data_IF_542345206886
#
_entry.id   IF_542345206886
#
_cell.length_a   1.000
_cell.length_b   1.000
_cell.length_c   1.000
_cell.angle_alpha   90.00
_cell.angle_beta   90.00
_cell.angle_gamma   90.00
#
_symmetry.space_group_name_H-M   'P 1'
#
loop_
_entity.id
_entity.type
_entity.pdbx_description
1 polymer ?
#
# COMPACT_ATOMS: atom_id res chain seq x y z
N UNK A 1 -20.71 25.44 18.44
CA UNK A 1 -19.10 25.53 17.97
C UNK A 1 -18.85 27.09 17.32
N UNK A 2 -18.16 28.11 17.60
CA UNK A 2 -17.98 29.05 17.24
C UNK A 2 -17.63 29.20 15.52
N UNK A 3 -18.05 30.37 14.86
CA UNK A 3 -17.49 30.07 13.51
C UNK A 3 -15.95 31.00 13.91
N UNK A 4 -15.33 31.71 14.34
CA UNK A 4 -13.66 31.50 14.48
C UNK A 4 -13.09 30.91 14.88
N UNK A 5 -13.49 29.22 15.40
CA UNK A 5 -13.17 28.29 15.68
C UNK A 5 -12.89 27.58 14.14
N UNK A 6 -14.14 27.59 13.30
CA UNK A 6 -14.05 27.06 12.34
C UNK A 6 -12.97 27.45 11.15
N UNK A 7 -12.99 28.92 11.55
CA UNK A 7 -12.03 29.58 10.73
C UNK A 7 -10.56 29.30 10.71
N UNK A 8 -10.10 29.12 12.18
CA UNK A 8 -8.63 29.18 12.42
C UNK A 8 -8.25 26.99 11.75
N UNK A 9 -8.97 26.46 12.56
CA UNK A 9 -9.25 24.82 11.83
C UNK A 9 -9.04 24.55 10.84
N UNK A 10 -9.74 25.31 9.36
CA UNK A 10 -9.32 25.43 8.39
C UNK A 10 -8.51 26.10 7.51
N UNK A 11 -7.86 26.96 7.96
CA UNK A 11 -6.34 27.99 7.94
C UNK A 11 -5.34 26.62 8.07
N UNK A 12 -5.27 26.41 9.32
CA UNK A 12 -4.44 25.02 10.10
C UNK A 12 -4.34 24.07 8.87
N UNK A 13 -5.45 23.11 8.62
CA UNK A 13 -5.61 22.20 7.82
C UNK A 13 -5.18 22.73 6.21
N UNK A 14 -4.92 23.93 5.78
CA UNK A 14 -4.89 24.21 4.68
C UNK A 14 -3.35 24.84 4.50
N UNK A 15 -2.97 25.27 5.70
CA UNK A 15 -1.36 25.34 5.93
C UNK A 15 -0.69 24.19 5.86
N UNK A 16 -1.41 22.91 6.87
CA UNK A 16 -0.85 21.50 7.17
C UNK A 16 -0.26 21.50 5.50
N UNK A 17 -1.47 21.12 4.89
CA UNK A 17 -1.65 20.51 3.45
C UNK A 17 -0.46 21.44 2.22
N UNK A 18 -0.07 22.77 2.23
CA UNK A 18 0.60 23.08 2.14
C UNK A 18 1.71 23.05 2.31
N UNK A 19 2.53 22.60 3.09
CA UNK A 19 3.50 22.06 4.10
C UNK A 19 4.47 21.10 4.07
N UNK A 20 3.16 19.97 3.60
CA UNK A 20 3.08 18.46 2.84
C UNK A 20 3.48 18.54 1.73
N UNK A 21 2.79 19.30 0.87
CA UNK A 21 2.62 19.68 -0.70
C UNK A 21 4.09 20.12 -1.13
N UNK A 22 4.60 21.17 -0.19
CA UNK A 22 5.99 20.94 -0.57
C UNK A 22 7.06 20.32 -0.18
N UNK A 23 7.01 19.79 0.54
CA UNK A 23 7.66 18.86 1.10
C UNK A 23 7.49 17.46 0.38
N UNK A 24 6.88 17.08 -0.17
CA UNK A 24 6.83 16.38 -1.09
C UNK A 24 7.48 16.52 -2.53
N UNK A 25 7.07 18.09 -3.06
CA UNK A 25 8.02 17.91 -3.89
C UNK A 25 9.77 18.20 -4.03
N UNK A 26 10.25 18.13 -2.77
CA UNK A 26 11.40 17.92 -2.33
C UNK A 26 11.77 17.12 -2.24
N UNK A 27 11.13 16.44 -1.57
CA UNK A 27 11.16 14.52 -2.00
C UNK A 27 11.55 13.90 -3.30
N UNK A 28 10.68 14.49 -4.32
CA UNK A 28 11.03 14.23 -5.36
C UNK A 28 11.97 15.05 -6.22
N UNK A 29 12.51 15.68 -5.60
CA UNK A 29 13.57 16.68 -6.34
C UNK A 29 14.91 16.33 -5.83
N UNK A 30 15.34 16.15 -4.85
CA UNK A 30 16.04 15.52 -4.07
C UNK A 30 16.32 14.13 -2.89
N UNK A 31 14.95 13.98 -2.38
CA UNK A 31 15.19 12.71 -1.95
C UNK A 31 15.30 12.89 -0.12
N UNK A 32 14.81 11.76 0.13
CA UNK A 32 14.25 12.04 1.92
C UNK A 32 15.20 12.62 2.90
N UNK A 33 16.60 11.88 1.65
CA UNK A 33 17.64 12.45 2.96
C UNK A 33 17.75 13.93 2.96
N UNK A 34 17.58 14.96 1.90
CA UNK A 34 17.64 16.16 1.91
C UNK A 34 16.83 16.77 2.23
N UNK A 35 15.46 16.21 2.85
CA UNK A 35 14.19 17.10 3.17
C UNK A 35 14.39 17.95 4.51
N UNK A 36 14.35 19.22 4.06
CA UNK A 36 14.73 19.97 5.29
C UNK A 36 13.15 21.24 5.17
N UNK A 37 13.10 21.32 7.09
CA UNK A 37 11.80 22.06 7.29
C UNK A 37 12.38 23.35 6.97
N UNK A 38 13.34 24.19 6.70
CA UNK A 38 13.91 25.20 6.95
C UNK A 38 13.98 25.39 5.34
N UNK A 39 14.00 24.61 4.68
CA UNK A 39 13.84 24.79 3.17
C UNK A 39 12.73 24.56 2.72
N UNK A 40 11.47 23.49 2.79
CA UNK A 40 9.72 23.56 2.88
C UNK A 40 9.48 25.46 3.64
N UNK A 41 9.67 26.31 4.74
CA UNK A 41 9.58 27.16 5.37
C UNK A 41 10.12 28.20 4.33
N UNK A 42 10.89 28.21 3.84
CA UNK A 42 11.71 29.49 3.09
C UNK A 42 10.59 29.72 1.67
N UNK A 43 10.44 28.39 1.31
CA UNK A 43 9.77 28.48 -0.04
C UNK A 43 8.13 28.84 0.25
N UNK A 44 7.80 28.43 0.88
CA UNK A 44 6.31 29.01 1.28
C UNK A 44 6.16 30.49 2.27
N UNK A 45 7.16 30.96 1.73
CA UNK A 45 7.27 32.34 2.36
C UNK A 45 7.15 32.81 4.36
N UNK A 46 6.72 30.95 5.44
CA UNK A 46 7.21 31.11 6.55
C UNK A 46 8.40 31.27 7.07
N UNK A 47 7.91 31.93 7.93
CA UNK A 47 9.13 32.13 9.10
C UNK A 47 9.74 30.13 9.49
N UNK A 48 10.98 29.96 9.85
CA UNK A 48 11.02 28.57 10.52
C UNK A 48 10.24 28.52 11.92
N UNK A 49 10.01 28.81 12.63
CA UNK A 49 9.54 28.77 14.32
C UNK A 49 8.06 28.92 13.72
N UNK A 50 7.45 29.20 12.52
CA UNK A 50 6.04 28.67 12.55
C UNK A 50 5.73 27.82 11.75
N UNK A 51 6.77 26.94 10.91
CA UNK A 51 6.78 25.89 10.37
C UNK A 51 7.05 24.93 11.93
N UNK A 52 7.99 24.75 12.30
CA UNK A 52 8.20 24.00 13.65
C UNK A 52 6.72 23.85 14.35
N UNK A 53 5.69 24.77 14.25
CA UNK A 53 4.91 24.17 15.30
C UNK A 53 3.68 23.15 14.52
N UNK A 54 4.12 23.31 13.28
CA UNK A 54 3.05 22.00 12.19
C UNK A 54 3.69 20.89 12.81
N UNK A 55 5.15 20.64 12.10
CA UNK A 55 5.82 19.93 12.59
C UNK A 55 7.22 20.28 12.90
N UNK A 56 6.84 19.64 14.74
CA UNK A 56 8.16 19.64 15.12
C UNK A 56 9.72 19.20 15.17
N UNK A 57 9.58 18.50 14.30
CA UNK A 57 10.66 17.60 13.34
C UNK A 57 10.73 17.47 11.74
N UNK A 58 12.14 17.34 11.23
CA UNK A 58 11.86 16.56 10.07
C UNK A 58 11.39 14.85 10.24
N UNK A 59 11.89 14.23 11.06
CA UNK A 59 10.81 13.26 11.27
C UNK A 59 9.35 12.82 11.48
N UNK A 60 9.03 13.92 12.24
CA UNK A 60 7.27 14.39 12.15
C UNK A 60 6.33 14.53 11.05
N UNK A 61 7.47 15.27 9.74
CA UNK A 61 6.89 15.95 8.53
C UNK A 61 7.05 14.40 8.16
N UNK A 62 8.07 13.74 8.18
CA UNK A 62 8.45 12.47 7.02
C UNK A 62 6.99 11.63 7.27
N UNK A 63 6.81 11.33 9.12
CA UNK A 63 5.94 10.29 9.72
C UNK A 63 4.48 10.67 8.48
N UNK A 64 3.98 11.78 8.88
CA UNK A 64 2.97 12.58 8.15
C UNK A 64 3.00 12.14 6.53
N UNK A 65 3.81 12.14 5.65
CA UNK A 65 3.86 12.01 4.52
C UNK A 65 3.98 10.77 4.08
N UNK A 66 4.69 9.63 5.06
CA UNK A 66 4.18 8.12 4.87
C UNK A 66 2.96 8.00 5.33
N UNK A 67 2.37 8.24 6.25
CA UNK A 67 0.97 7.81 6.47
C UNK A 67 0.17 8.39 5.56
N UNK A 68 0.14 9.73 4.85
CA UNK A 68 -0.63 10.27 3.86
C UNK A 68 -0.28 9.65 2.55
N UNK A 69 0.36 9.01 2.16
CA UNK A 69 1.21 7.62 1.22
C UNK A 69 0.75 6.48 1.27
N UNK A 70 0.60 5.81 2.45
CA UNK A 70 -0.15 4.61 2.73
C UNK A 70 -1.71 4.71 2.67
N UNK A 71 -1.99 5.71 2.93
CA UNK A 71 -3.49 6.15 3.10
C UNK A 71 -3.98 6.35 1.84
N UNK A 72 -3.38 6.62 0.77
CA UNK A 72 -3.50 7.12 -0.45
C UNK A 72 -3.65 5.98 -1.61
N UNK A 73 -3.09 5.10 -1.01
CA UNK A 73 -2.44 3.93 -1.45
C UNK A 73 -4.00 2.97 -1.08
N UNK A 74 -4.15 2.78 0.38
CA UNK A 74 -4.94 2.07 0.58
C UNK A 74 -6.39 2.10 0.49
N UNK A 75 -6.33 3.61 -0.07
CA UNK A 75 -7.69 4.13 -0.73
C UNK A 75 -8.40 4.16 -1.82
N UNK A 76 -7.13 3.75 -2.52
CA UNK A 76 -7.25 3.15 -4.02
C UNK A 76 -7.42 1.75 -4.25
N UNK A 77 -6.88 1.04 -3.52
CA UNK A 77 -7.25 -0.71 -2.67
C UNK A 77 -8.87 -0.81 -2.26
N UNK A 78 -9.19 0.05 -1.69
CA UNK A 78 -10.39 -0.07 -1.09
C UNK A 78 -11.75 -0.15 -2.02
N UNK A 79 -11.31 1.60 -2.71
CA UNK A 79 -12.19 1.71 -3.42
C UNK A 79 -12.57 0.67 -5.12
N UNK A 80 -11.16 0.56 -5.00
CA UNK A 80 -11.01 -1.04 -6.41
C UNK A 80 -11.86 -2.12 -5.81
N UNK A 81 -11.90 -2.40 -4.65
CA UNK A 81 -12.52 -3.44 -4.03
C UNK A 81 -14.11 -3.00 -4.09
N UNK A 82 -14.31 -1.93 -3.61
CA UNK A 82 -15.88 -1.65 -3.54
C UNK A 82 -16.74 -1.60 -5.23
N UNK A 83 -15.60 -0.95 -6.04
CA UNK A 83 -16.41 -0.83 -7.13
C UNK A 83 -16.39 -2.46 -7.82
N UNK A 84 -15.53 -3.32 -7.34
CA UNK A 84 -15.75 -4.91 -8.36
C UNK A 84 -16.54 -5.76 -7.27
N UNK A 85 -17.37 -5.04 -6.35
CA UNK A 85 -18.38 -5.67 -5.36
C UNK A 85 -19.54 -6.50 -6.18
N UNK A 86 -19.70 -8.17 -5.97
CA UNK A 86 -20.30 -8.86 -6.84
C UNK A 86 -19.35 -9.78 -8.09
N UNK A 87 -17.99 -9.33 -8.45
CA UNK A 87 -17.70 -10.17 -9.34
C UNK A 87 -16.80 -11.60 -8.94
N UNK A 88 -16.38 -12.14 -9.19
CA UNK A 88 -15.37 -13.34 -8.66
C UNK A 88 -14.41 -12.47 -8.22
N UNK A 89 -13.94 -13.97 -6.84
CA UNK A 89 -12.83 -13.28 -5.99
C UNK A 89 -11.40 -13.15 -6.72
N UNK A 90 -11.13 -13.48 -7.53
CA UNK A 90 -10.40 -13.56 -8.79
C UNK A 90 -9.64 -11.86 -9.29
N UNK A 91 -11.19 -11.99 -9.74
CA UNK A 91 -11.08 -10.66 -10.30
C UNK A 91 -11.19 -8.93 -9.21
N UNK A 92 -11.60 -9.82 -8.21
CA UNK A 92 -11.63 -8.58 -7.22
C UNK A 92 -10.10 -8.64 -6.87
N UNK A 93 -9.12 -9.45 -6.50
CA UNK A 93 -8.24 -10.27 -6.56
C UNK A 93 -7.24 -8.81 -7.64
N UNK A 94 -7.47 -8.72 -8.69
CA UNK A 94 -6.85 -8.47 -9.58
C UNK A 94 -7.06 -6.95 -9.78
N UNK A 95 -8.18 -6.55 -9.59
CA UNK A 95 -8.70 -4.99 -9.60
C UNK A 95 -7.87 -4.29 -8.29
N UNK A 96 -7.51 -4.89 -7.27
CA UNK A 96 -7.15 -4.81 -6.46
C UNK A 96 -5.73 -4.11 -6.60
N UNK A 97 -5.09 -5.05 -6.64
CA UNK A 97 -2.96 -5.36 -7.18
C UNK A 97 -3.13 -4.00 -8.49
N UNK A 98 -4.12 -4.09 -9.55
CA UNK A 98 -3.91 -3.14 -10.67
C UNK A 98 -3.79 -1.44 -9.71
N UNK A 99 -5.03 -1.68 -8.95
CA UNK A 99 -4.93 -0.05 -8.75
C UNK A 99 -4.14 0.41 -8.00
N UNK A 100 -3.46 -0.55 -6.76
CA UNK A 100 -2.66 -0.15 -6.50
C UNK A 100 -0.78 0.15 -7.39
N UNK A 101 -0.83 -0.69 -8.38
CA UNK A 101 -0.21 -0.25 -9.22
C UNK A 101 -0.41 1.08 -10.09
N UNK A 102 -1.46 1.54 -10.31
CA UNK A 102 -1.85 2.90 -10.82
C UNK A 102 -1.45 3.76 -10.27
N UNK A 103 -1.93 3.34 -8.69
CA UNK A 103 -1.19 4.90 -7.78
C UNK A 103 0.10 4.92 -7.55
N UNK A 104 1.06 3.78 -7.86
CA UNK A 104 2.25 3.70 -7.61
C UNK A 104 2.35 4.49 -8.96
N UNK A 105 2.68 3.83 -9.94
CA UNK A 105 2.80 4.45 -11.28
C UNK A 105 2.72 6.23 -11.23
N UNK A 106 1.59 6.45 -10.58
CA UNK A 106 1.16 7.89 -11.26
C UNK A 106 1.67 8.20 -9.80
N UNK A 107 2.35 8.24 -9.03
CA UNK A 107 3.12 8.87 -7.88
C UNK A 107 4.72 7.85 -7.46
N UNK A 108 5.49 7.83 -8.39
CA UNK A 108 6.37 6.83 -8.24
C UNK A 108 7.64 7.32 -6.95
N UNK A 109 7.18 8.69 -6.53
CA UNK A 109 8.23 9.65 -5.07
C UNK A 109 7.35 8.97 -4.08
N UNK A 110 5.77 9.00 -4.19
CA UNK A 110 5.24 8.40 -2.87
C UNK A 110 5.41 6.99 -2.60
N UNK A 111 5.49 6.11 -3.75
CA UNK A 111 5.89 4.99 -3.33
C UNK A 111 7.41 4.56 -3.19
N UNK A 112 8.12 5.58 -3.40
CA UNK A 112 9.52 5.47 -3.06
C UNK A 112 9.92 5.70 -1.76
N UNK A 113 8.95 6.09 -1.01
CA UNK A 113 9.20 6.90 0.66
C UNK A 113 8.84 5.75 1.41
N UNK A 114 7.96 4.78 0.65
CA UNK A 114 7.09 3.64 1.29
C UNK A 114 8.04 2.21 1.13
N UNK A 115 7.85 1.74 0.30
CA UNK A 115 8.52 1.03 -0.46
C UNK A 115 10.03 0.71 -0.88
N UNK A 116 10.88 2.32 -1.20
CA UNK A 116 12.61 2.26 -1.41
C UNK A 116 13.28 2.28 -0.41
N UNK A 117 14.55 2.66 -0.74
CA UNK A 117 15.28 2.68 0.22
C UNK A 117 15.11 3.18 1.45
N UNK A 118 15.35 2.51 2.64
CA UNK A 118 14.95 3.44 4.08
C UNK A 118 15.57 4.64 4.15
N UNK A 119 15.16 5.50 4.82
CA UNK A 119 15.55 7.07 4.94
C UNK A 119 16.37 7.11 6.36
N UNK A 120 17.99 7.03 6.29
CA UNK A 120 18.97 7.10 7.26
C UNK A 120 18.55 7.97 8.17
N UNK A 121 18.98 7.43 9.54
CA UNK A 121 18.33 7.31 11.07
C UNK A 121 17.12 7.73 11.16
N UNK A 122 15.78 7.82 10.37
CA UNK A 122 14.62 7.93 10.11
C UNK A 122 14.19 6.31 11.19
N UNK A 123 13.24 6.15 12.39
CA UNK A 123 12.86 5.11 12.51
C UNK A 123 10.82 5.37 12.32
N UNK A 124 10.44 4.79 11.90
CA UNK A 124 8.99 4.77 11.96
C UNK A 124 8.35 4.13 12.44
N UNK A 125 7.09 5.36 13.15
CA UNK A 125 6.25 4.91 14.63
C UNK A 125 5.39 3.83 14.71
N UNK A 126 5.32 3.51 15.50
CA UNK A 126 3.60 2.20 15.42
C UNK A 126 2.76 3.18 14.76
N UNK A 127 2.16 4.35 14.49
CA UNK A 127 1.21 4.89 14.13
C UNK A 127 1.06 5.03 12.21
N UNK A 128 2.17 4.38 12.08
CA UNK A 128 2.33 3.61 10.29
C UNK A 128 1.99 2.80 10.21
N UNK A 129 1.47 1.72 11.15
CA UNK A 129 1.34 0.32 11.08
C UNK A 129 -0.29 0.24 10.40
N UNK A 130 -1.34 0.91 11.21
CA UNK A 130 -2.49 0.88 10.68
C UNK A 130 -2.88 1.63 9.09
N UNK A 131 -1.99 2.63 8.73
CA UNK A 131 -1.99 2.84 7.12
C UNK A 131 -1.60 1.99 6.43
N UNK A 132 -0.04 0.95 6.79
CA UNK A 132 0.47 0.19 6.47
C UNK A 132 -0.07 -1.11 5.83
N UNK A 133 -1.23 -1.31 6.97
CA UNK A 133 -2.23 -2.52 6.92
C UNK A 133 -2.93 -2.22 5.92
N UNK A 134 -3.62 -0.92 5.23
CA UNK A 134 -4.52 -1.27 4.52
C UNK A 134 -4.55 -1.52 3.21
N UNK A 135 -3.99 -2.01 2.35
CA UNK A 135 -3.38 -3.10 1.28
C UNK A 135 -3.71 -4.80 1.53
N UNK A 136 -2.85 -5.14 2.50
CA UNK A 136 -3.28 -6.70 2.91
C UNK A 136 -4.10 -6.72 3.48
N UNK A 137 -4.68 -5.85 4.17
CA UNK A 137 -6.26 -6.16 4.79
C UNK A 137 -7.35 -6.02 3.73
N UNK A 138 -7.19 -4.92 2.50
CA UNK A 138 -8.23 -5.59 1.43
C UNK A 138 -8.11 -6.82 0.90
N UNK A 139 -6.76 -7.22 0.70
CA UNK A 139 -6.47 -8.62 -0.12
C UNK A 139 -7.02 -9.44 0.97
N UNK A 140 -7.01 -9.64 2.00
CA UNK A 140 -7.46 -10.24 2.91
C UNK A 140 -8.74 -10.51 3.00
N UNK A 141 -9.45 -9.62 2.81
CA UNK A 141 -11.03 -9.17 2.52
C UNK A 141 -11.64 -9.96 1.54
N UNK A 142 -11.00 -10.51 0.32
CA UNK A 142 -11.44 -10.93 -0.60
C UNK A 142 -11.30 -12.60 -0.24
N UNK A 143 -9.74 -12.36 -0.11
CA UNK A 143 -9.95 -14.10 0.62
C UNK A 143 -10.90 -14.55 1.35
N UNK A 144 -11.08 -13.67 2.40
CA UNK A 144 -12.34 -13.99 3.64
C UNK A 144 -13.57 -14.31 2.90
N UNK A 145 -13.84 -13.60 1.81
CA UNK A 145 -15.26 -13.88 1.43
C UNK A 145 -15.49 -15.16 0.72
N UNK A 146 -14.53 -15.28 -0.40
CA UNK A 146 -13.93 -16.31 -0.67
C UNK A 146 -14.06 -18.09 0.19
N UNK A 147 -14.02 -17.82 1.12
CA UNK A 147 -13.46 -18.58 1.78
C UNK A 147 -14.78 -19.12 2.89
N UNK A 148 -15.88 -17.94 3.16
CA UNK A 148 -16.62 -18.20 3.72
C UNK A 148 -17.97 -18.71 2.62
N UNK A 149 -17.73 -18.37 0.98
CA UNK A 149 -18.38 -18.83 0.11
C UNK A 149 -18.09 -20.33 0.38
N UNK A 150 -17.38 -20.60 0.29
CA UNK A 150 -16.70 -22.32 -0.03
C UNK A 150 -15.82 -22.17 -1.20
N UNK A 151 -15.70 -21.21 -2.12
CA UNK A 151 -15.21 -21.07 -3.13
C UNK A 151 -13.83 -21.44 -3.19
N UNK A 152 -12.64 -21.02 -2.16
CA UNK A 152 -11.21 -20.75 -1.93
C UNK A 152 -11.04 -22.36 -1.74
N UNK A 153 -9.71 -22.72 -2.93
CA UNK A 153 -9.17 -23.91 -3.28
C UNK A 153 -7.97 -24.07 -2.01
N UNK A 154 -7.45 -25.29 -1.83
CA UNK A 154 -6.61 -25.60 -1.52
C UNK A 154 -4.99 -24.44 -2.19
N UNK A 155 -4.36 -24.10 -1.08
CA UNK A 155 -3.18 -23.05 -1.84
C UNK A 155 -1.91 -24.07 -2.15
N UNK A 156 -1.11 -24.05 -3.30
CA UNK A 156 0.21 -24.69 -3.66
C UNK A 156 0.97 -24.35 -2.44
N UNK A 157 1.99 -25.88 -2.10
CA UNK A 157 2.74 -25.43 -1.62
C UNK A 157 2.70 -26.06 -0.12
N UNK A 158 1.73 -27.02 -0.34
CA UNK A 158 1.10 -27.86 1.33
C UNK A 158 1.36 -29.24 1.11
N UNK A 159 2.10 -29.56 2.36
CA UNK A 159 1.73 -29.32 3.39
C UNK A 159 3.34 -28.30 3.75
N UNK A 160 3.15 -27.13 4.64
CA UNK A 160 4.23 -26.08 4.93
C UNK A 160 5.15 -26.71 6.06
N UNK A 161 6.39 -26.76 6.15
CA UNK A 161 7.16 -26.85 6.78
C UNK A 161 7.05 -26.11 8.45
N UNK A 162 7.37 -27.10 9.69
CA UNK A 162 6.87 -26.37 10.42
C UNK A 162 7.07 -25.47 11.43
N UNK A 163 8.18 -24.65 11.34
CA UNK A 163 7.99 -23.28 11.75
C UNK A 163 7.17 -22.09 10.61
N UNK A 164 7.67 -22.65 9.55
CA UNK A 164 6.78 -21.69 8.76
C UNK A 164 5.14 -21.67 9.46
N UNK A 165 4.81 -22.85 9.36
CA UNK A 165 3.57 -23.12 9.74
C UNK A 165 2.77 -22.52 11.37
N UNK A 166 3.76 -22.34 11.76
CA UNK A 166 3.46 -21.74 13.38
C UNK A 166 3.57 -20.24 13.25
N UNK A 167 4.79 -19.75 12.35
CA UNK A 167 4.62 -17.97 12.38
C UNK A 167 3.82 -17.94 11.94
N UNK A 168 2.74 -18.51 10.75
CA UNK A 168 1.39 -18.14 9.97
C UNK A 168 0.23 -18.42 10.92
N UNK A 169 0.50 -19.40 11.96
CA UNK A 169 -0.87 -19.58 13.21
C UNK A 169 -0.57 -18.24 13.98
N UNK A 170 0.53 -17.65 14.42
CA UNK A 170 0.59 -16.70 15.21
C UNK A 170 -0.70 -15.57 14.55
N UNK A 171 0.30 -14.96 13.04
CA UNK A 171 -0.64 -14.08 11.89
C UNK A 171 -1.70 -14.49 11.94
N UNK A 172 -2.34 -15.61 11.94
CA UNK A 172 -3.50 -16.01 11.51
C UNK A 172 -4.64 -15.63 13.14
N UNK A 173 -3.94 -15.76 14.13
CA UNK A 173 -4.85 -15.36 15.51
C UNK A 173 -4.82 -13.82 15.24
N UNK A 174 -3.72 -12.73 14.53
CA UNK A 174 -3.81 -11.54 14.76
C UNK A 174 -4.98 -10.98 13.53
N UNK A 175 -4.74 -11.70 11.73
CA UNK A 175 -5.84 -11.54 10.90
C UNK A 175 -7.07 -11.78 10.70
N UNK A 176 -7.54 -13.13 11.80
CA UNK A 176 -8.33 -13.22 11.76
C UNK A 176 -8.48 -14.86 12.04
N UNK A 177 -8.65 -16.16 13.03
CA UNK A 177 -8.74 -17.27 13.12
C UNK A 177 -9.70 -18.39 12.09
N UNK A 178 -10.36 -17.67 11.20
CA UNK A 178 -10.99 -18.74 10.60
C UNK A 178 -10.62 -18.94 9.31
N UNK A 179 -9.70 -18.31 8.74
CA UNK A 179 -8.70 -18.15 7.46
C UNK A 179 -7.67 -19.69 7.92
N UNK A 180 -7.68 -20.90 6.79
CA UNK A 180 -6.87 -21.79 6.76
C UNK A 180 -5.60 -21.16 6.33
N UNK A 181 -4.30 -21.89 7.74
CA UNK A 181 -3.14 -21.97 8.36
C UNK A 181 -2.50 -21.64 6.35
N UNK A 182 -2.27 -22.91 5.73
CA UNK A 182 -1.79 -22.06 4.56
C UNK A 182 -1.85 -21.21 3.99
N UNK A 183 -2.85 -20.84 3.90
CA UNK A 183 -3.85 -19.27 2.79
C UNK A 183 -3.04 -18.38 3.55
N UNK A 184 -2.74 -17.89 4.98
CA UNK A 184 -1.91 -17.59 5.88
C UNK A 184 -1.20 -16.70 4.90
N UNK A 185 -0.27 -18.70 5.24
CA UNK A 185 1.68 -18.49 4.81
C UNK A 185 1.35 -17.52 3.28
N UNK A 186 0.59 -18.39 2.29
CA UNK A 186 0.16 -17.70 0.72
C UNK A 186 -0.01 -16.23 0.53
N UNK A 187 -0.87 -15.50 1.78
CA UNK A 187 -0.94 -14.29 1.72
C UNK A 187 0.06 -13.42 1.44
N UNK A 188 1.03 -13.50 2.58
CA UNK A 188 2.34 -12.98 3.35
C UNK A 188 2.90 -13.25 2.07
N UNK A 189 3.38 -14.30 0.98
CA UNK A 189 4.48 -14.47 0.18
C UNK A 189 3.59 -14.12 -1.25
N UNK A 190 2.32 -13.84 -1.41
CA UNK A 190 1.67 -12.86 -2.53
C UNK A 190 1.60 -11.51 -2.00
N UNK A 191 1.90 -10.60 -1.13
CA UNK A 191 2.48 -9.54 -0.71
C UNK A 191 3.09 -9.51 -0.99
N UNK A 192 4.37 -9.82 -0.40
CA UNK A 192 6.43 -9.52 -0.82
C UNK A 192 5.82 -9.36 -2.51
N UNK A 193 5.32 -10.40 -2.92
CA UNK A 193 5.76 -10.87 -5.12
C UNK A 193 4.84 -9.66 -5.17
N UNK A 194 3.88 -8.93 -4.94
CA UNK A 194 3.22 -7.40 -5.47
C UNK A 194 4.06 -6.17 -5.21
N UNK A 195 4.39 -6.31 -4.30
CA UNK A 195 5.18 -4.97 -3.84
C UNK A 195 7.00 -5.23 -5.02
N UNK A 196 7.78 -6.38 -4.59
CA UNK A 196 8.63 -6.74 -5.72
C UNK A 196 8.04 -7.00 -6.94
N UNK A 197 7.13 -6.79 -7.66
CA UNK A 197 6.56 -6.76 -9.04
C UNK A 197 6.25 -5.27 -9.18
N UNK A 198 6.15 -4.46 -8.41
CA UNK A 198 6.27 -2.77 -8.31
C UNK A 198 7.27 -2.23 -8.57
N UNK A 199 8.09 -2.74 -7.17
CA UNK A 199 9.40 -2.09 -7.35
C UNK A 199 10.26 -1.96 -8.12
N UNK A 200 10.39 -3.85 -8.99
CA UNK A 200 11.03 -3.73 -10.43
C UNK A 200 10.61 -2.22 -11.57
N UNK A 201 9.69 -2.69 -11.39
CA UNK A 201 9.07 -1.90 -12.56
C UNK A 201 9.02 -0.55 -12.29
N UNK A 202 9.49 0.32 -11.33
CA UNK A 202 9.49 1.11 -11.06
C UNK A 202 10.41 1.77 -10.72
N UNK A 203 11.32 0.90 -10.19
CA UNK A 203 12.86 1.24 -9.64
C UNK A 203 14.08 0.61 -11.58
N UNK A 204 13.20 0.70 -12.29
CA UNK A 204 14.19 0.55 -13.43
C UNK A 204 14.48 -1.12 -13.79
N UNK A 205 14.38 -2.09 -12.71
CA UNK A 205 14.74 -3.32 -13.56
C UNK A 205 14.14 -3.93 -14.52
N UNK A 206 13.02 -3.83 -15.22
CA UNK A 206 12.40 -4.06 -16.13
C UNK A 206 12.71 -3.18 -17.27
N UNK A 207 13.29 -2.33 -17.13
CA UNK A 207 13.92 -1.67 -18.41
C UNK A 207 14.90 -2.58 -19.36
N UNK A 208 14.06 -2.17 -20.72
CA UNK A 208 14.65 -3.36 -21.18
C UNK A 208 14.75 -4.73 -21.67
N UNK A 209 13.95 -5.51 -20.18
CA UNK A 209 13.19 -6.97 -20.54
C UNK A 209 11.68 -6.88 -20.17
N UNK A 210 11.26 -6.25 -19.79
CA UNK A 210 9.76 -6.26 -19.71
C UNK A 210 8.99 -5.10 -20.83
N UNK A 211 8.46 -5.32 -22.22
CA UNK A 211 7.97 -4.11 -22.94
C UNK A 211 6.44 -4.03 -22.23
N UNK A 212 5.99 -5.11 -22.51
CA UNK A 212 4.50 -5.42 -22.21
C UNK A 212 3.83 -5.75 -20.86
N UNK A 213 4.70 -4.10 -19.88
CA UNK A 213 4.34 -4.06 -18.36
C UNK A 213 2.97 -4.51 -17.79
N UNK A 214 1.65 -3.65 -18.57
CA UNK A 214 0.61 -3.91 -18.09
C UNK A 214 0.31 -5.34 -18.59
N UNK A 215 -0.33 -6.02 -19.39
CA UNK A 215 -0.73 -7.45 -19.32
C UNK A 215 0.63 -8.22 -18.86
N UNK A 216 1.85 -8.13 -18.39
CA UNK A 216 2.49 -8.98 -17.59
C UNK A 216 2.30 -8.95 -16.02
N UNK A 217 2.06 -7.56 -16.19
CA UNK A 217 1.30 -7.40 -14.39
C UNK A 217 0.17 -7.98 -14.30
N UNK A 218 -0.91 -8.12 -14.95
CA UNK A 218 -2.18 -8.54 -14.80
C UNK A 218 -1.77 -10.03 -15.07
N UNK A 219 -1.01 -10.82 -16.00
CA UNK A 219 -0.79 -12.57 -16.07
C UNK A 219 0.11 -12.38 -13.91
N UNK A 220 1.19 -11.69 -14.18
CA UNK A 220 1.72 -12.18 -12.50
C UNK A 220 0.76 -12.24 -11.58
N UNK A 221 0.11 -11.12 -11.27
CA UNK A 221 -1.28 -10.63 -9.84
C UNK A 221 -2.62 -11.79 -10.07
N UNK A 222 -2.86 -12.23 -11.44
CA UNK A 222 -3.83 -13.45 -11.55
C UNK A 222 -3.18 -14.94 -11.42
N UNK A 223 -1.57 -14.64 -11.39
CA UNK A 223 -1.16 -16.08 -10.48
C UNK A 223 -1.05 -15.92 -9.26
N UNK A 224 -0.87 -15.01 -8.75
CA UNK A 224 -0.54 -14.28 -7.37
C UNK A 224 -2.20 -15.08 -6.39
N UNK A 225 -3.12 -14.24 -7.04
CA UNK A 225 -4.25 -14.76 -6.58
C UNK A 225 -4.52 -16.23 -6.65
N UNK A 226 -4.27 -17.35 -7.59
CA UNK A 226 -4.09 -18.86 -7.54
C UNK A 226 -3.67 -19.08 -6.57
N UNK A 227 -2.21 -18.76 -5.82
CA UNK A 227 -1.40 -18.86 -5.10
C UNK A 227 -1.96 -18.76 -3.75
N UNK A 228 -3.12 -18.14 -3.59
CA UNK A 228 -3.89 -17.85 -2.14
C UNK A 228 -5.27 -18.87 -2.54
N UNK A 229 -5.42 -19.61 -3.56
CA UNK A 229 -6.29 -20.64 -4.01
C UNK A 229 -7.41 -19.99 -4.61
N UNK A 230 -7.57 -18.61 -4.50
CA UNK A 230 -8.52 -18.33 -5.51
C UNK A 230 -8.58 -18.66 -7.16
N UNK A 231 -9.98 -19.32 -7.57
CA UNK A 231 -9.64 -19.99 -8.92
C UNK A 231 -10.14 -17.98 -9.88
N UNK A 232 -10.00 -18.29 -11.17
CA UNK A 232 -10.41 -17.82 -12.46
C UNK A 232 -11.83 -18.26 -12.25
N UNK A 233 -12.92 -17.34 -13.02
CA UNK A 233 -14.26 -18.31 -12.97
C UNK A 233 -14.15 -18.63 -13.93
N UNK A 234 -14.72 -20.14 -14.07
CA UNK A 234 -14.32 -21.12 -14.94
C UNK A 234 -14.87 -20.30 -16.36
N UNK A 235 -14.68 -19.96 -17.64
CA UNK A 235 -15.08 -19.83 -18.98
C UNK A 235 -15.45 -20.72 -19.43
N UNK A 236 -16.77 -20.65 -19.52
CA UNK A 236 -17.91 -22.09 -19.85
C UNK A 236 -17.35 -22.11 -20.83
N UNK A 237 -16.66 -23.10 -21.76
CA UNK A 237 -16.29 -23.24 -23.26
C UNK A 237 -17.37 -22.80 -24.05
N UNK A 238 -17.22 -22.22 -25.09
CA UNK A 238 -17.97 -21.97 -25.65
C UNK A 238 -18.49 -23.22 -26.88
N UNK A 239 -19.78 -23.58 -26.33
CA UNK A 239 -20.24 -24.87 -27.70
C UNK A 239 -19.73 -24.67 -29.39
#
# INVERSE_FOLDING_TARGET
MSVIRGARERARIEVTAAIKEEARRQLAAEGASRLSLRAVARELGMVSSALYRYFPSRDELLTALIIDAYDAMGAEAEAALARTAGDAPHARWVAVCSSVRDWALARPHEYALIYGSPVPGYIAPMDTVGPASRVPLTLVAVVREAHAAGTLGPPPGSPLAAPVRADAARLAAELGPELPIPVVAALVGSWAQLFGLLSFELFGQFNRVVAARGAFFDQAVGALAGQVGLSPAAVLPAE
#
